data_IF_789322833055
#
_entry.id   IF_789322833055
#
_cell.length_a   1.000
_cell.length_b   1.000
_cell.length_c   1.000
_cell.angle_alpha   90.00
_cell.angle_beta   90.00
_cell.angle_gamma   90.00
#
_symmetry.space_group_name_H-M   'P 1'
#
loop_
_entity.id
_entity.type
_entity.pdbx_description
1 polymer ?
#
# COMPACT_ATOMS: atom_id res chain seq x y z
N UNK A 1 -13.53 -0.75 14.03
CA UNK A 1 -12.18 0.13 13.92
C UNK A 1 -12.24 -0.42 12.00
N UNK A 2 -11.22 0.32 11.92
CA UNK A 2 -11.25 0.17 9.67
C UNK A 2 -9.68 -0.05 9.45
N UNK A 3 -9.52 -0.84 8.85
CA UNK A 3 -8.51 -1.47 8.52
C UNK A 3 -8.21 -1.00 6.89
N UNK A 4 -7.34 -0.63 6.39
CA UNK A 4 -6.27 -0.43 5.21
C UNK A 4 -5.58 -1.43 4.60
N UNK A 5 -5.40 -1.90 3.43
CA UNK A 5 -4.84 -2.17 2.30
C UNK A 5 -4.17 -1.37 1.22
N UNK A 6 -2.89 -1.35 1.28
CA UNK A 6 -1.85 -0.47 0.37
C UNK A 6 -0.94 -0.72 -0.05
N UNK A 7 -0.75 0.13 -1.55
CA UNK A 7 0.32 -0.20 -2.27
C UNK A 7 1.37 0.95 -2.37
N UNK A 8 2.88 0.42 -2.34
CA UNK A 8 3.73 1.54 -1.83
C UNK A 8 4.47 0.96 -3.57
N UNK A 9 4.67 2.01 -4.09
CA UNK A 9 5.70 2.34 -5.49
C UNK A 9 6.97 2.90 -5.17
N UNK A 10 8.09 1.96 -4.62
CA UNK A 10 9.44 2.22 -4.61
C UNK A 10 10.23 3.05 -5.70
N UNK A 11 11.34 3.44 -5.07
CA UNK A 11 12.44 4.00 -6.54
C UNK A 11 12.78 2.96 -7.05
N UNK A 12 12.74 1.82 -6.90
CA UNK A 12 13.07 0.86 -8.10
C UNK A 12 12.29 0.25 -9.12
N UNK A 13 10.66 0.89 -8.85
CA UNK A 13 9.87 0.66 -9.38
C UNK A 13 8.83 -0.95 -9.36
N UNK A 14 9.35 -1.28 -8.01
CA UNK A 14 8.84 -2.43 -7.30
C UNK A 14 7.64 -1.62 -6.28
N UNK A 15 6.69 -2.65 -6.35
CA UNK A 15 5.19 -2.84 -5.71
C UNK A 15 5.39 -3.36 -4.12
N UNK A 16 5.56 -2.59 -4.05
CA UNK A 16 4.98 -3.16 -1.45
C UNK A 16 3.84 -3.38 -1.12
N UNK A 17 3.04 -4.19 -1.49
CA UNK A 17 1.78 -4.19 -0.56
C UNK A 17 1.38 -5.09 0.71
N UNK A 18 0.74 -3.94 1.69
CA UNK A 18 0.54 -4.10 3.03
C UNK A 18 -0.79 -3.89 3.36
N UNK A 19 -0.96 -4.51 5.05
CA UNK A 19 -2.15 -3.60 5.39
C UNK A 19 -1.85 -3.06 6.97
N UNK A 20 -2.83 -2.32 7.13
CA UNK A 20 -3.00 -1.67 8.64
C UNK A 20 -4.49 -1.22 9.09
N UNK A 21 -4.29 -0.86 10.54
CA UNK A 21 -5.33 -0.29 11.16
C UNK A 21 -5.41 1.34 10.99
N UNK A 22 -4.13 1.68 11.14
CA UNK A 22 -3.59 3.21 10.92
C UNK A 22 -3.31 3.53 9.76
N UNK A 23 -3.17 4.00 8.27
CA UNK A 23 -2.53 4.04 7.71
C UNK A 23 -1.70 5.28 7.37
N UNK A 24 -2.05 6.50 7.84
CA UNK A 24 -1.12 7.75 8.09
C UNK A 24 0.43 7.49 8.90
N UNK A 25 -0.05 6.83 10.16
CA UNK A 25 1.13 6.68 10.87
C UNK A 25 2.17 5.53 10.25
N UNK A 26 1.65 4.36 9.45
CA UNK A 26 2.15 3.57 8.59
C UNK A 26 3.19 4.18 7.47
N UNK A 27 2.41 5.13 7.09
CA UNK A 27 3.44 5.89 5.99
C UNK A 27 4.09 6.75 6.55
N UNK A 28 3.76 7.25 7.98
CA UNK A 28 4.84 8.15 8.02
C UNK A 28 6.23 6.91 8.67
N UNK A 29 6.28 5.92 8.90
CA UNK A 29 6.98 4.74 9.57
C UNK A 29 7.89 4.42 8.26
N UNK A 30 7.04 4.29 7.42
CA UNK A 30 7.96 4.11 5.99
C UNK A 30 8.94 5.17 5.36
N UNK A 31 8.66 6.22 5.37
CA UNK A 31 9.15 7.22 5.21
C UNK A 31 10.43 7.89 6.32
N UNK A 32 10.29 7.78 7.45
CA UNK A 32 11.37 7.55 7.93
C UNK A 32 12.41 6.95 8.38
N UNK A 33 11.84 5.46 7.73
CA UNK A 33 12.85 4.46 7.69
C UNK A 33 12.67 3.73 9.11
N UNK A 34 11.70 4.05 10.17
CA UNK A 34 11.69 3.56 11.56
C UNK A 34 12.01 2.52 11.49
N UNK A 35 12.39 1.85 12.79
CA UNK A 35 12.64 -0.01 13.26
C UNK A 35 11.52 -0.58 12.54
N UNK A 36 9.90 0.15 13.07
CA UNK A 36 8.84 -0.30 12.58
C UNK A 36 8.29 -0.42 11.11
N UNK A 37 8.97 0.31 10.45
CA UNK A 37 9.23 -0.04 8.58
C UNK A 37 9.60 -1.26 8.30
N UNK A 38 8.97 -1.97 7.64
CA UNK A 38 9.21 -3.18 6.92
C UNK A 38 10.21 -3.18 6.43
N UNK A 39 10.98 -4.08 6.97
CA UNK A 39 12.78 -4.31 6.21
C UNK A 39 12.96 -4.09 4.53
N UNK A 40 12.87 -4.74 3.77
CA UNK A 40 12.41 -4.48 2.26
C UNK A 40 12.15 -3.20 2.06
N UNK A 41 11.05 -2.38 2.47
CA UNK A 41 11.02 -1.06 2.22
C UNK A 41 11.88 -0.24 2.80
N UNK A 42 12.64 -0.06 3.99
CA UNK A 42 13.72 0.52 4.31
C UNK A 42 15.21 0.86 3.28
N UNK A 43 14.91 -0.82 2.67
CA UNK A 43 16.32 -0.52 1.88
C UNK A 43 16.00 0.18 0.67
N UNK A 44 14.89 1.08 0.37
CA UNK A 44 14.38 1.93 -1.05
C UNK A 44 14.92 2.97 -0.74
N UNK A 45 15.50 3.86 -1.24
CA UNK A 45 15.87 5.14 -1.10
C UNK A 45 14.75 6.26 -0.40
N UNK A 46 13.25 5.80 -1.59
CA UNK A 46 12.09 6.10 -1.72
C UNK A 46 11.11 5.45 -1.77
N UNK A 47 10.08 5.76 -1.44
CA UNK A 47 7.91 5.30 -1.59
C UNK A 47 7.27 5.99 -1.92
N UNK A 48 6.37 5.91 -2.43
CA UNK A 48 5.05 6.63 -2.32
C UNK A 48 3.77 5.85 -2.75
N UNK A 49 3.00 6.24 -2.10
CA UNK A 49 1.59 5.83 -1.69
C UNK A 49 0.77 5.55 -3.54
N UNK A 50 0.56 4.84 -3.82
CA UNK A 50 0.11 5.07 -5.41
C UNK A 50 -1.66 4.10 -4.91
N UNK A 51 -1.87 3.43 -4.12
CA UNK A 51 -3.37 2.85 -3.71
C UNK A 51 -3.52 2.76 -2.28
N UNK A 52 -4.91 3.18 -1.94
CA UNK A 52 -5.44 2.56 -0.51
C UNK A 52 -6.95 1.83 -0.95
N UNK A 53 -7.13 1.26 -0.12
CA UNK A 53 -8.54 0.67 -0.70
C UNK A 53 -8.85 0.39 1.91
N UNK A 54 -9.90 1.03 2.33
CA UNK A 54 -10.72 0.97 3.42
C UNK A 54 -11.68 -0.25 3.78
N UNK A 55 -11.52 -0.90 4.85
CA UNK A 55 -12.35 -2.10 4.71
C UNK A 55 -12.77 -2.41 6.43
N UNK A 56 -14.06 -2.41 6.93
CA UNK A 56 -14.57 -3.05 8.01
C UNK A 56 -13.81 -3.89 9.00
N UNK A 57 -13.37 -4.80 8.32
CA UNK A 57 -12.65 -6.04 9.20
C UNK A 57 -11.25 -5.99 8.92
N UNK A 58 -10.52 -6.76 9.82
CA UNK A 58 -9.37 -7.32 9.51
C UNK A 58 -9.02 -8.39 8.65
N UNK A 59 -10.30 -9.34 8.28
CA UNK A 59 -9.88 -10.25 7.98
C UNK A 59 -10.45 -9.56 6.21
N UNK A 60 -11.41 -9.10 5.81
CA UNK A 60 -11.27 -8.73 4.39
C UNK A 60 -10.28 -7.90 4.04
N UNK A 61 -9.62 -6.86 4.80
CA UNK A 61 -8.23 -6.15 4.72
C UNK A 61 -7.35 -7.34 4.69
N UNK A 62 -6.90 -8.77 5.02
CA UNK A 62 -6.39 -9.65 4.60
C UNK A 62 -6.52 -10.44 3.14
N UNK A 63 -7.84 -10.99 3.06
CA UNK A 63 -8.07 -11.46 2.07
C UNK A 63 -7.52 -10.76 1.22
N UNK A 64 -8.09 -9.65 1.04
CA UNK A 64 -7.79 -8.28 0.08
C UNK A 64 -6.74 -8.64 -0.22
N UNK A 65 -5.69 -8.35 0.78
CA UNK A 65 -4.30 -8.12 0.83
C UNK A 65 -3.57 -9.63 0.08
N UNK A 66 -3.94 -10.90 0.76
CA UNK A 66 -3.40 -11.76 -0.36
C UNK A 66 -3.78 -11.84 -1.93
N UNK A 67 -4.99 -11.25 -2.25
CA UNK A 67 -5.61 -11.36 -3.33
C UNK A 67 -4.46 -10.91 -4.43
N UNK A 68 -4.57 -9.13 -3.75
CA UNK A 68 -3.75 -8.61 -4.20
C UNK A 68 -2.01 -8.82 -4.81
N UNK A 69 -1.63 -9.90 -3.94
CA UNK A 69 -0.03 -10.28 -3.64
C UNK A 69 0.01 -11.07 -4.86
N UNK A 70 -1.06 -11.87 -4.92
CA UNK A 70 -1.43 -13.22 -6.01
C UNK A 70 -1.47 -12.30 -7.68
N UNK A 71 -1.57 -10.99 -7.76
CA UNK A 71 -2.49 -10.60 -8.82
C UNK A 71 -1.22 -10.47 -10.01
N UNK A 72 -0.78 -10.17 -10.97
CA UNK A 72 0.06 -9.85 -12.18
C UNK A 72 0.51 -8.80 -12.04
N UNK A 73 1.76 -8.03 -12.31
CA UNK A 73 2.00 -6.73 -12.13
C UNK A 73 0.98 -5.65 -13.01
N UNK A 74 0.50 -5.85 -14.47
CA UNK A 74 -0.27 -5.49 -15.31
C UNK A 74 -1.66 -5.32 -14.43
N UNK A 75 -2.57 -6.26 -13.75
CA UNK A 75 -3.57 -6.53 -13.51
C UNK A 75 -3.77 -5.33 -11.89
N UNK A 76 -2.25 -5.02 -11.08
CA UNK A 76 -1.53 -4.27 -10.12
C UNK A 76 -2.02 -2.98 -10.81
N UNK A 77 -1.29 -2.54 -11.57
CA UNK A 77 -1.08 -1.77 -12.17
C UNK A 77 -1.93 -1.08 -13.20
N UNK A 78 -3.08 -1.87 -13.55
CA UNK A 78 -4.58 -1.01 -13.88
C UNK A 78 -5.01 -0.66 -12.94
N UNK A 79 -5.27 -1.30 -11.70
CA UNK A 79 -5.71 -1.00 -10.33
C UNK A 79 -5.40 0.18 -9.62
N UNK A 80 -4.43 0.68 -9.67
CA UNK A 80 -3.55 2.03 -9.50
C UNK A 80 -3.93 2.52 -10.64
N UNK A 81 -4.12 2.73 -11.58
CA UNK A 81 -4.18 3.69 -12.87
C UNK A 81 -5.85 4.11 -12.50
N UNK A 82 -6.88 3.05 -12.45
CA UNK A 82 -8.17 3.45 -12.35
C UNK A 82 -8.41 4.10 -10.77
N UNK A 83 -7.95 3.93 -10.08
CA UNK A 83 -7.65 4.83 -8.70
C UNK A 83 -7.41 6.28 -8.73
N UNK A 84 -6.10 6.23 -10.09
CA UNK A 84 -5.82 7.90 -10.13
C UNK A 84 -6.71 8.65 -10.60
N UNK A 85 -7.70 8.07 -11.30
CA UNK A 85 -9.12 8.87 -11.81
C UNK A 85 -9.83 9.52 -10.80
N UNK A 86 -9.90 8.32 -9.47
CA UNK A 86 -10.60 9.05 -8.25
C UNK A 86 -10.43 9.83 -7.11
N UNK A 87 -9.12 10.24 -7.20
CA UNK A 87 -8.62 10.71 -6.19
C UNK A 87 -7.70 12.04 -6.84
N UNK A 88 -8.64 12.93 -7.66
CA UNK A 88 -8.17 14.28 -7.91
C UNK A 88 -9.37 15.33 -6.98
N UNK A 89 -9.50 14.54 -5.93
CA UNK A 89 -9.51 15.63 -5.19
C UNK A 89 -9.09 15.22 -3.67
N UNK A 90 -8.35 16.06 -3.25
CA UNK A 90 -7.60 17.65 -2.11
C UNK A 90 -7.60 18.74 -2.61
#
# INVERSE_FOLDING_TARGET
MSYFVYILRTSSNTLYIGQTNNLENRLKEHQNKSSKSAKYIRYFKSSKLVFSEKYSTRKEAMQREIQLKKWSRAKKDALIMGNKLRSKKL
#
